data_IF_938587420531
#
_entry.id   IF_938587420531
#
_cell.length_a   1.000
_cell.length_b   1.000
_cell.length_c   1.000
_cell.angle_alpha   90.00
_cell.angle_beta   90.00
_cell.angle_gamma   90.00
#
_symmetry.space_group_name_H-M   'P 1'
#
loop_
_entity.id
_entity.type
_entity.pdbx_description
1 polymer ?
#
# COMPACT_ATOMS: atom_id res chain seq x y z
N UNK A 1 -10.19 -19.23 -31.48
CA UNK A 1 -9.35 -19.36 -30.98
C UNK A 1 -8.11 -18.33 -30.53
N UNK A 2 -8.89 -16.75 -31.03
CA UNK A 2 -8.20 -15.64 -30.23
C UNK A 2 -9.01 -14.97 -29.54
N UNK A 3 -9.97 -15.36 -28.83
CA UNK A 3 -10.99 -15.17 -28.48
C UNK A 3 -10.94 -15.35 -27.12
N UNK A 4 -10.36 -16.45 -26.71
CA UNK A 4 -9.99 -17.31 -25.57
C UNK A 4 -8.81 -16.11 -24.93
N UNK A 5 -7.85 -15.95 -25.26
CA UNK A 5 -6.81 -15.17 -25.27
C UNK A 5 -6.53 -14.12 -24.80
N UNK A 6 -8.18 -13.21 -25.19
CA UNK A 6 -8.52 -11.93 -24.74
C UNK A 6 -9.37 -11.58 -23.62
N UNK A 7 -10.32 -13.28 -23.25
CA UNK A 7 -10.75 -13.44 -22.13
C UNK A 7 -9.50 -14.09 -20.92
N UNK A 8 -8.24 -14.49 -20.86
CA UNK A 8 -7.70 -14.49 -19.95
C UNK A 8 -7.02 -13.30 -19.52
N UNK A 9 -6.47 -12.46 -20.91
CA UNK A 9 -6.24 -11.21 -20.38
C UNK A 9 -6.74 -10.25 -19.50
N UNK A 10 -8.06 -9.95 -19.99
CA UNK A 10 -8.91 -9.19 -19.36
C UNK A 10 -9.20 -9.81 -17.65
N UNK A 11 -9.18 -11.16 -17.09
CA UNK A 11 -8.98 -11.40 -15.87
C UNK A 11 -8.02 -11.24 -15.32
N UNK A 12 -6.60 -11.00 -15.55
CA UNK A 12 -5.72 -10.41 -15.06
C UNK A 12 -5.21 -9.79 -14.52
N UNK A 13 -5.59 -8.28 -15.07
CA UNK A 13 -6.03 -6.84 -14.90
C UNK A 13 -6.11 -6.83 -13.51
N UNK A 14 -6.90 -7.52 -12.56
CA UNK A 14 -7.47 -6.72 -11.15
C UNK A 14 -6.17 -7.92 -10.36
N UNK A 15 -5.56 -8.60 -10.87
CA UNK A 15 -4.12 -9.08 -9.43
C UNK A 15 -3.19 -7.54 -9.57
N UNK A 16 -3.03 -6.66 -10.45
CA UNK A 16 -1.99 -5.73 -10.24
C UNK A 16 -3.18 -4.64 -9.48
N UNK A 17 -4.34 -4.26 -9.53
CA UNK A 17 -5.03 -2.76 -8.84
C UNK A 17 -4.63 -2.90 -7.17
N UNK A 18 -4.58 -4.05 -6.58
CA UNK A 18 -4.30 -4.11 -5.31
C UNK A 18 -3.42 -3.88 -4.62
N UNK A 19 -1.87 -2.88 -5.25
CA UNK A 19 -0.95 -2.80 -4.50
C UNK A 19 -1.25 -1.58 -3.51
N UNK A 20 -0.59 -2.50 -1.83
CA UNK A 20 -1.05 -1.79 -0.75
C UNK A 20 -0.40 -0.93 -0.86
N UNK A 21 -0.18 0.22 -1.60
CA UNK A 21 0.89 1.67 -1.35
C UNK A 21 0.32 2.66 -0.50
N UNK A 22 1.52 2.54 -0.02
CA UNK A 22 1.30 3.54 1.39
C UNK A 22 2.73 5.12 1.21
N UNK A 23 1.86 6.52 1.24
CA UNK A 23 2.64 7.42 1.28
C UNK A 23 2.36 9.02 2.35
N UNK A 24 3.50 8.61 3.07
CA UNK A 24 3.70 9.99 3.74
C UNK A 24 3.26 11.49 2.99
N UNK A 25 3.35 11.30 1.38
CA UNK A 25 3.50 12.49 0.44
C UNK A 25 2.26 13.24 0.54
N UNK A 26 2.11 14.22 0.18
CA UNK A 26 0.90 14.74 0.03
C UNK A 26 1.06 15.23 -1.44
N UNK A 27 1.59 14.98 -2.17
CA UNK A 27 1.83 15.33 -3.78
C UNK A 27 1.78 13.85 -4.62
N UNK A 28 2.03 12.28 -3.47
CA UNK A 28 1.95 11.89 -4.12
C UNK A 28 0.41 10.89 -3.97
N UNK A 29 0.36 10.95 -2.71
CA UNK A 29 -0.97 10.91 -2.01
C UNK A 29 -2.09 11.17 -3.32
N UNK A 30 -2.17 12.42 -3.42
CA UNK A 30 -2.86 13.26 -4.57
C UNK A 30 -3.12 12.63 -5.73
N UNK A 31 -1.81 13.03 -6.41
CA UNK A 31 -1.44 12.23 -7.38
C UNK A 31 -2.05 10.47 -7.86
N UNK A 32 -1.68 9.94 -6.63
CA UNK A 32 -2.43 8.58 -6.91
C UNK A 32 -3.56 8.25 -6.80
N UNK A 33 -4.24 9.27 -5.88
CA UNK A 33 -6.03 9.37 -5.91
C UNK A 33 -6.34 9.99 -7.31
N UNK A 34 -6.00 10.78 -7.88
CA UNK A 34 -6.14 11.75 -9.08
C UNK A 34 -6.23 10.44 -10.14
N UNK A 35 -5.57 9.24 -9.92
CA UNK A 35 -5.31 7.96 -10.86
C UNK A 35 -6.63 7.04 -10.84
N UNK A 36 -7.02 7.13 -10.21
CA UNK A 36 -7.92 6.50 -9.81
C UNK A 36 -7.23 4.98 -8.55
N UNK A 37 -5.93 5.28 -7.87
CA UNK A 37 -5.56 4.36 -6.82
C UNK A 37 -5.13 5.15 -5.65
N UNK A 38 -6.12 5.00 -4.96
CA UNK A 38 -5.87 5.69 -3.76
C UNK A 38 -5.36 5.30 -2.80
N UNK A 39 -3.87 5.90 -2.02
CA UNK A 39 -3.22 5.26 -1.14
C UNK A 39 -4.09 4.88 0.25
N UNK A 40 -3.35 3.46 0.39
CA UNK A 40 -4.08 2.62 1.49
C UNK A 40 -3.90 3.31 2.72
N UNK A 41 -2.72 4.15 2.63
CA UNK A 41 -2.39 5.48 3.78
C UNK A 41 -1.38 6.43 3.78
N UNK A 42 -1.88 7.70 4.06
CA UNK A 42 -1.23 8.93 3.54
C UNK A 42 -0.84 9.43 4.81
N UNK A 43 0.29 10.37 4.84
CA UNK A 43 0.75 11.29 6.13
C UNK A 43 -0.25 12.42 6.36
N UNK A 44 -0.42 12.89 7.73
CA UNK A 44 -0.89 13.63 8.09
C UNK A 44 -2.68 14.63 7.12
N UNK A 45 -3.53 13.12 6.83
CA UNK A 45 -4.79 12.99 6.54
C UNK A 45 -5.48 14.52 6.86
N UNK A 46 -5.68 14.33 8.25
CA UNK A 46 -6.09 15.31 9.27
C UNK A 46 -6.28 16.87 8.28
N UNK A 47 -4.67 17.36 8.25
CA UNK A 47 -4.80 18.73 7.68
C UNK A 47 -4.64 18.89 6.16
N UNK A 48 -4.51 17.86 5.69
CA UNK A 48 -4.59 18.03 4.05
C UNK A 48 -5.92 18.84 3.51
N UNK A 49 -6.67 18.63 3.86
CA UNK A 49 -7.92 19.67 3.34
C UNK A 49 -8.12 21.37 3.17
N UNK A 50 -7.16 21.30 4.45
CA UNK A 50 -6.66 23.00 4.46
C UNK A 50 -5.21 23.49 3.65
N UNK A 51 -4.31 22.79 3.30
CA UNK A 51 -3.46 22.98 2.04
C UNK A 51 -3.73 22.50 0.99
N UNK A 52 -4.13 21.41 0.85
CA UNK A 52 -4.95 20.83 -0.82
C UNK A 52 -6.13 20.91 -0.77
N UNK A 53 -7.01 21.53 -1.56
CA UNK A 53 -8.30 21.47 -1.85
C UNK A 53 -8.86 20.10 -3.28
N UNK A 54 -8.18 19.49 -3.66
CA UNK A 54 -8.45 18.60 -4.90
C UNK A 54 -6.98 17.84 -5.14
N UNK A 55 -7.21 16.49 -5.23
CA UNK A 55 -8.37 15.65 -5.22
C UNK A 55 -8.85 15.44 -3.77
N UNK A 56 -10.07 15.14 -3.13
CA UNK A 56 -10.31 14.88 -1.99
C UNK A 56 -9.83 13.54 -1.87
N UNK A 57 -9.27 13.33 -0.37
CA UNK A 57 -9.03 12.19 -0.27
C UNK A 57 -10.09 11.28 0.25
N UNK A 58 -9.90 9.60 -0.53
CA UNK A 58 -11.44 8.71 0.14
C UNK A 58 -11.03 8.50 2.04
N UNK A 59 -12.39 8.56 2.65
CA UNK A 59 -12.52 8.22 3.57
C UNK A 59 -11.25 6.90 4.23
N UNK A 60 -11.56 6.17 3.38
CA UNK A 60 -10.53 4.87 2.75
C UNK A 60 -8.93 4.53 3.70
N UNK A 61 -8.56 5.88 2.93
CA UNK A 61 -7.16 6.01 3.08
C UNK A 61 -6.79 7.03 4.96
N UNK A 62 -6.19 5.48 5.25
CA UNK A 62 -5.68 5.96 7.19
C UNK A 62 -4.43 7.13 7.06
N UNK A 63 -5.01 7.45 8.23
CA UNK A 63 -3.81 8.58 8.19
C UNK A 63 -2.38 7.99 9.27
N UNK A 64 -1.35 7.86 8.85
CA UNK A 64 -0.21 7.74 9.25
C UNK A 64 0.48 8.60 10.50
N UNK A 65 -0.03 9.69 10.84
CA UNK A 65 0.25 10.95 11.35
C UNK A 65 1.13 12.07 10.71
N UNK A 66 1.71 12.40 10.91
CA UNK A 66 3.06 13.66 11.02
C UNK A 66 3.70 13.29 9.47
N UNK A 67 3.76 13.89 8.68
CA UNK A 67 4.68 13.44 7.55
C UNK A 67 5.63 13.46 7.58
N UNK A 68 6.46 13.93 8.42
CA UNK A 68 8.00 13.93 8.44
C UNK A 68 8.07 12.98 9.56
N UNK A 69 7.08 12.40 10.42
CA UNK A 69 7.37 11.55 11.82
C UNK A 69 5.97 10.87 11.56
N UNK A 70 6.08 9.84 10.15
CA UNK A 70 4.70 8.81 10.29
C UNK A 70 5.05 7.93 11.54
N UNK A 71 4.23 7.26 11.53
CA UNK A 71 4.04 6.50 13.03
C UNK A 71 4.44 5.14 12.63
N UNK A 72 5.44 4.27 13.15
CA UNK A 72 6.08 3.16 12.81
C UNK A 72 5.37 1.94 13.27
N UNK A 73 4.83 2.43 13.97
CA UNK A 73 4.07 1.15 14.88
C UNK A 73 2.95 0.57 13.91
N UNK A 74 2.54 2.09 13.72
CA UNK A 74 1.32 1.52 12.51
C UNK A 74 1.61 1.17 11.34
N UNK A 75 2.76 1.64 10.49
CA UNK A 75 3.19 1.22 9.61
C UNK A 75 3.51 -0.66 9.59
N UNK A 76 4.40 -0.76 10.97
CA UNK A 76 4.44 -2.14 11.40
C UNK A 76 3.42 -3.56 10.95
N UNK A 77 1.85 -2.35 11.06
CA UNK A 77 0.86 -3.69 11.37
C UNK A 77 -0.24 -3.41 9.92
N UNK A 78 0.17 -3.02 9.07
CA UNK A 78 -0.40 -2.19 7.52
C UNK A 78 0.55 -3.47 6.83
N UNK A 79 -0.64 -4.33 5.99
CA UNK A 79 -0.52 -5.10 5.56
C UNK A 79 -0.05 -4.69 3.52
N UNK A 80 1.29 -3.43 3.82
CA UNK A 80 1.66 -2.45 2.61
C UNK A 80 2.70 -3.71 2.14
N UNK A 81 2.68 -2.80 0.36
CA UNK A 81 3.43 -3.86 -0.37
C UNK A 81 5.12 -2.89 -0.97
N UNK A 82 4.53 -1.70 -0.92
CA UNK A 82 4.95 -0.64 -1.31
C UNK A 82 5.35 0.85 -1.14
N UNK A 83 6.23 1.74 -0.82
CA UNK A 83 6.12 3.03 -0.34
C UNK A 83 6.69 4.01 -1.38
N UNK A 84 5.93 4.81 -1.52
CA UNK A 84 6.57 5.96 -2.12
C UNK A 84 6.38 7.04 -1.27
N UNK A 85 7.69 7.33 -1.43
CA UNK A 85 8.11 8.71 -0.52
C UNK A 85 9.34 9.58 -1.53
N UNK A 86 9.55 10.89 -1.30
CA UNK A 86 10.04 11.79 -1.97
C UNK A 86 11.68 11.96 -1.25
N UNK A 87 12.90 12.17 -1.54
CA UNK A 87 13.97 11.74 -1.05
C UNK A 87 13.85 12.50 0.55
N UNK A 88 12.90 13.58 0.35
CA UNK A 88 12.96 14.49 1.87
C UNK A 88 12.95 13.54 2.83
N UNK A 89 12.36 12.13 3.41
CA UNK A 89 12.28 10.99 4.22
C UNK A 89 13.03 9.61 3.77
N UNK A 90 14.19 9.93 3.86
CA UNK A 90 15.02 9.12 3.67
C UNK A 90 15.10 8.11 5.31
N UNK A 91 14.87 9.08 5.98
CA UNK A 91 15.70 8.22 7.25
C UNK A 91 14.49 6.95 7.60
N UNK A 92 13.49 7.27 7.41
CA UNK A 92 12.35 6.39 7.73
C UNK A 92 12.27 4.85 6.57
N UNK A 93 12.54 5.16 5.54
CA UNK A 93 12.56 4.25 4.25
C UNK A 93 13.15 2.91 4.45
N UNK A 94 14.53 3.09 5.45
CA UNK A 94 15.31 1.89 5.57
C UNK A 94 14.61 1.02 6.54
N UNK A 95 14.03 1.54 7.83
CA UNK A 95 13.09 0.88 8.45
C UNK A 95 11.94 0.19 8.28
N UNK A 96 11.27 1.09 7.35
CA UNK A 96 9.69 0.59 6.49
C UNK A 96 10.19 -0.47 5.43
N UNK A 97 11.34 -0.69 4.85
CA UNK A 97 11.22 -1.60 3.62
C UNK A 97 12.42 -2.69 4.18
N UNK A 98 13.00 -3.00 5.91
CA UNK A 98 12.64 -4.21 6.29
C UNK A 98 11.87 -4.86 6.85
N UNK A 99 10.78 -3.89 7.18
CA UNK A 99 9.32 -4.41 7.71
C UNK A 99 8.29 -5.07 6.72
N UNK A 100 8.78 -4.84 5.72
CA UNK A 100 7.91 -4.99 4.25
C UNK A 100 8.50 -6.70 3.99
N UNK A 101 9.70 -6.75 3.98
CA UNK A 101 10.38 -8.42 3.74
C UNK A 101 9.96 -8.79 4.77
N UNK A 102 10.03 -8.45 6.08
CA UNK A 102 9.67 -9.60 7.18
C UNK A 102 7.98 -10.10 7.19
N UNK A 103 7.20 -8.54 6.89
CA UNK A 103 5.67 -9.39 6.55
C UNK A 103 6.10 -10.45 5.32
N UNK A 104 6.38 -10.09 4.36
CA UNK A 104 6.17 -11.09 3.25
C UNK A 104 7.00 -12.73 3.43
N UNK A 105 8.07 -12.40 4.21
CA UNK A 105 8.46 -13.53 5.03
C UNK A 105 7.48 -14.56 5.90
N UNK A 106 6.41 -13.36 7.02
CA UNK A 106 5.76 -14.24 7.45
C UNK A 106 4.33 -14.70 6.77
N UNK A 107 4.42 -14.01 6.15
CA UNK A 107 2.81 -14.77 5.00
C UNK A 107 3.25 -15.57 4.53
N UNK A 108 4.36 -16.02 3.31
CA UNK A 108 4.91 -17.14 2.91
C UNK A 108 4.76 -18.20 3.98
N UNK A 109 5.26 -17.87 5.24
CA UNK A 109 5.67 -18.71 6.47
C UNK A 109 4.04 -19.34 6.66
N UNK A 110 3.34 -18.28 6.93
CA UNK A 110 1.55 -18.51 7.08
C UNK A 110 0.86 -19.63 6.81
N UNK A 111 1.71 -19.30 4.84
CA UNK A 111 1.05 -19.70 3.32
C UNK A 111 1.21 -21.24 3.41
N UNK A 112 2.62 -21.50 3.79
CA UNK A 112 3.26 -22.76 3.45
C UNK A 112 2.35 -23.61 5.30
N UNK A 113 2.01 -23.39 6.12
CA UNK A 113 1.47 -23.95 7.23
C UNK A 113 -0.01 -24.73 6.80
N UNK A 114 -0.83 -23.38 6.18
CA UNK A 114 -2.09 -23.71 5.79
C UNK A 114 -1.81 -24.99 4.25
N UNK A 115 -1.11 -25.26 3.61
CA UNK A 115 -0.70 -26.35 2.96
C UNK A 115 -0.35 -27.20 3.19
N UNK A 116 0.23 -27.58 4.12
CA UNK A 116 0.51 -28.61 4.95
C UNK A 116 -0.68 -29.58 6.00
N UNK A 117 -1.47 -28.94 6.44
CA UNK A 117 -2.87 -28.99 7.20
C UNK A 117 -3.99 -29.69 5.90
N UNK A 118 -3.97 -29.44 4.85
CA UNK A 118 -4.87 -29.76 3.93
C UNK A 118 -4.46 -30.71 3.33
N UNK A 119 -3.13 -31.55 3.42
CA UNK A 119 -2.38 -32.91 2.98
C UNK A 119 -2.30 -33.69 4.07
N UNK A 120 -2.97 -33.49 5.02
CA UNK A 120 -2.78 -35.00 5.94
C UNK A 120 -4.32 -35.08 6.28
N UNK A 121 -5.75 -34.98 5.47
CA UNK A 121 -6.42 -35.71 5.69
C UNK A 121 -6.68 -36.79 4.17
#
# INVERSE_FOLDING_TARGET
MRVWLFLLCALALPLFAAERVVTPNWAMASTLTAMGFPPLAMGDKRIYPLWMSDPVQPPSVMDLGERYRPNRELLAQLPLSLVFDNFFIRICARCIRRMCRWWMCCLMAAMRRRSKVGRRM
#
